data_IF_896788571156
#
_entry.id   IF_896788571156
#
_cell.length_a   1.000
_cell.length_b   1.000
_cell.length_c   1.000
_cell.angle_alpha   90.00
_cell.angle_beta   90.00
_cell.angle_gamma   90.00
#
_symmetry.space_group_name_H-M   'P 1'
#
loop_
_entity.id
_entity.type
_entity.pdbx_description
1 polymer ?
#
# COMPACT_ATOMS: atom_id res chain seq x y z
N UNK A 1 6.28 10.95 -3.88
CA UNK A 1 5.34 10.15 -4.23
C UNK A 1 4.37 10.44 -4.12
N UNK A 2 3.58 10.76 -2.97
CA UNK A 2 2.20 11.34 -2.23
C UNK A 2 1.86 11.88 -3.93
N UNK A 3 2.07 13.42 -4.37
CA UNK A 3 1.76 14.01 -5.42
C UNK A 3 1.45 13.32 -6.88
N UNK A 4 2.16 11.87 -7.00
CA UNK A 4 1.84 11.73 -7.96
C UNK A 4 0.86 10.88 -8.11
N UNK A 5 -0.23 10.66 -7.13
CA UNK A 5 -1.34 9.63 -6.95
C UNK A 5 -2.72 10.02 -7.54
N UNK A 6 -2.40 11.47 -7.58
CA UNK A 6 -3.94 12.02 -7.84
C UNK A 6 -3.75 12.47 -9.70
N UNK A 7 -2.44 12.52 -10.42
CA UNK A 7 -1.99 12.18 -11.14
C UNK A 7 -2.28 10.86 -12.38
N UNK A 8 -1.68 9.70 -11.56
CA UNK A 8 -1.56 8.63 -12.17
C UNK A 8 -3.00 7.62 -12.00
N UNK A 9 -3.79 7.96 -11.43
CA UNK A 9 -4.94 7.40 -11.11
C UNK A 9 -5.91 8.18 -11.64
N UNK A 10 -6.87 7.62 -12.33
CA UNK A 10 -8.72 7.94 -12.35
C UNK A 10 -9.63 7.02 -10.89
N UNK A 11 -10.08 7.91 -10.00
CA UNK A 11 -10.93 7.57 -9.23
C UNK A 11 -12.42 7.74 -9.22
N UNK A 12 -12.70 6.69 -9.18
CA UNK A 12 -14.61 6.40 -9.10
C UNK A 12 -15.62 6.28 -8.60
N UNK A 13 -16.89 6.54 -7.93
CA UNK A 13 -17.48 6.73 -6.91
C UNK A 13 -17.66 4.45 -6.59
N UNK A 14 -17.55 4.24 -5.68
CA UNK A 14 -17.48 2.61 -5.10
C UNK A 14 -18.85 2.47 -4.34
N UNK A 15 -19.23 3.65 -4.11
CA UNK A 15 -20.64 3.70 -3.23
C UNK A 15 -20.11 3.90 -1.91
N UNK A 16 -21.01 3.66 -1.11
CA UNK A 16 -21.13 3.96 0.51
C UNK A 16 -21.60 2.78 1.37
N UNK A 17 -21.18 2.61 2.87
CA UNK A 17 -21.57 1.45 3.54
C UNK A 17 -21.31 2.27 4.98
N UNK A 18 -22.14 3.05 5.02
CA UNK A 18 -22.79 3.72 6.38
C UNK A 18 -21.93 4.68 6.50
N UNK A 19 -20.91 5.53 6.94
CA UNK A 19 -19.84 6.64 7.09
C UNK A 19 -18.52 6.00 6.37
N UNK A 20 -18.45 4.64 5.71
CA UNK A 20 -17.69 4.27 5.13
C UNK A 20 -18.22 4.65 3.29
N UNK A 21 -16.87 5.29 3.30
CA UNK A 21 -16.63 5.59 1.41
C UNK A 21 -15.80 5.02 0.88
N UNK A 22 -16.62 4.50 -0.10
CA UNK A 22 -15.45 2.91 -1.22
C UNK A 22 -15.08 4.11 -1.94
N UNK A 23 -13.85 3.98 -2.83
CA UNK A 23 -13.47 4.76 -3.85
C UNK A 23 -12.64 3.85 -4.74
N UNK A 24 -13.03 3.57 -6.09
CA UNK A 24 -12.04 2.67 -7.08
C UNK A 24 -11.33 3.40 -7.50
N UNK A 25 -9.94 2.84 -7.93
CA UNK A 25 -9.07 3.42 -8.49
C UNK A 25 -8.73 3.10 -9.65
N UNK A 26 -8.52 3.30 -10.73
CA UNK A 26 -7.71 2.90 -12.14
C UNK A 26 -6.85 3.87 -12.70
N UNK A 27 -5.33 2.83 -13.17
CA UNK A 27 -4.84 3.80 -14.25
C UNK A 27 -5.60 5.05 -15.09
N UNK A 28 -4.91 6.53 -15.27
CA UNK A 28 -5.40 7.03 -15.66
C UNK A 28 -4.53 7.18 -17.13
N UNK A 29 -4.81 6.88 -18.23
CA UNK A 29 -4.66 6.18 -19.26
C UNK A 29 -3.57 7.08 -20.24
N UNK A 30 -3.83 9.03 -19.66
CA UNK A 30 -2.99 10.20 -19.93
C UNK A 30 -1.81 10.28 -19.03
N UNK A 31 -1.64 9.82 -18.19
CA UNK A 31 -0.28 9.35 -17.51
C UNK A 31 0.61 8.64 -17.96
N UNK A 32 1.95 9.31 -18.18
CA UNK A 32 2.96 8.95 -18.79
C UNK A 32 4.14 8.32 -17.58
N UNK A 33 4.42 7.09 -16.93
CA UNK A 33 5.17 6.71 -15.87
C UNK A 33 6.86 6.95 -16.46
N UNK A 34 7.60 7.79 -15.93
CA UNK A 34 8.87 7.96 -16.26
C UNK A 34 9.74 6.54 -15.37
N UNK A 35 9.78 6.19 -14.33
CA UNK A 35 10.43 5.64 -13.61
C UNK A 35 9.76 3.92 -13.51
N UNK A 36 10.33 2.73 -13.25
CA UNK A 36 9.70 1.41 -12.89
C UNK A 36 9.26 2.02 -11.83
N UNK A 37 9.02 2.32 -10.64
CA UNK A 37 7.88 2.30 -9.56
C UNK A 37 6.94 3.13 -10.06
N UNK A 38 7.01 3.99 -11.07
CA UNK A 38 5.87 4.68 -11.67
C UNK A 38 4.89 3.81 -12.11
N UNK A 39 5.91 2.81 -13.61
CA UNK A 39 4.93 1.71 -13.94
C UNK A 39 4.74 0.81 -13.27
N UNK A 40 5.13 0.09 -12.56
CA UNK A 40 4.78 -0.41 -11.52
C UNK A 40 3.26 -0.41 -10.47
N UNK A 41 3.46 0.83 -10.25
CA UNK A 41 1.76 1.88 -9.71
C UNK A 41 0.65 2.02 -10.59
N UNK A 42 1.37 3.03 -11.79
CA UNK A 42 0.31 3.26 -12.88
C UNK A 42 -0.20 1.79 -13.51
N UNK A 43 0.29 0.32 -13.27
CA UNK A 43 -0.28 -0.59 -13.70
C UNK A 43 -1.17 -0.92 -12.62
N UNK A 44 -1.49 -0.54 -11.50
CA UNK A 44 -2.28 -1.13 -10.43
C UNK A 44 -3.80 -0.75 -10.17
N UNK A 45 -5.19 -1.21 -10.55
CA UNK A 45 -5.86 -1.03 -9.62
C UNK A 45 -6.48 -1.32 -8.48
N UNK A 46 -7.42 -0.79 -7.82
CA UNK A 46 -8.17 -1.32 -6.83
C UNK A 46 -8.95 -0.47 -5.67
N UNK A 47 -9.37 -0.45 -4.61
CA UNK A 47 -10.56 0.57 -4.10
C UNK A 47 -9.66 0.76 -2.75
N UNK A 48 -10.00 1.88 -2.32
CA UNK A 48 -9.79 2.90 -1.06
C UNK A 48 -11.10 2.64 -0.33
N UNK A 49 -10.89 2.05 1.01
CA UNK A 49 -11.93 2.41 1.96
C UNK A 49 -11.63 3.72 2.69
N UNK A 50 -12.56 4.91 3.03
CA UNK A 50 -12.33 6.36 3.86
C UNK A 50 -13.39 6.30 4.81
N UNK A 51 -13.22 6.76 6.29
CA UNK A 51 -14.00 7.16 7.55
C UNK A 51 -14.45 8.53 6.51
N UNK A 52 -15.83 8.61 5.78
CA UNK A 52 -16.41 10.03 5.79
C UNK A 52 -16.58 10.83 6.54
N UNK A 53 -16.32 10.94 8.29
CA UNK A 53 -16.78 11.59 9.20
C UNK A 53 -15.49 12.26 9.14
N UNK A 54 -14.35 11.23 9.48
CA UNK A 54 -12.86 11.65 10.02
C UNK A 54 -11.69 12.11 8.64
N UNK A 55 -12.20 11.68 7.60
CA UNK A 55 -11.28 11.81 5.95
C UNK A 55 -10.18 11.10 5.94
N UNK A 56 -10.37 9.70 7.03
CA UNK A 56 -8.81 9.18 6.97
C UNK A 56 -9.15 7.86 6.21
N UNK A 57 -7.96 7.39 5.93
CA UNK A 57 -7.88 6.07 4.76
C UNK A 57 -7.77 4.99 5.88
N UNK A 58 -9.31 4.09 5.44
CA UNK A 58 -9.11 2.67 7.20
C UNK A 58 -8.40 1.72 6.18
N UNK A 59 -8.55 1.52 4.52
CA UNK A 59 -7.96 0.19 3.84
C UNK A 59 -7.47 1.05 2.68
N UNK A 60 -6.21 0.49 1.74
CA UNK A 60 -5.95 0.74 0.52
C UNK A 60 -5.71 -1.05 -0.13
N UNK A 61 -6.39 -1.22 -0.95
CA UNK A 61 -6.29 -2.52 -1.65
C UNK A 61 -5.90 -2.16 -3.41
N UNK A 62 -4.86 -3.10 -3.43
CA UNK A 62 -5.02 -2.90 -5.20
C UNK A 62 -3.79 -4.43 -5.83
N UNK A 63 -4.29 -4.71 -6.92
CA UNK A 63 -3.05 -5.82 -7.79
C UNK A 63 -3.11 -5.26 -9.07
N UNK A 64 -2.36 -5.90 -9.93
CA UNK A 64 -1.88 -5.79 -10.70
C UNK A 64 -2.14 -7.09 -11.64
N UNK A 65 -3.36 -6.50 -12.63
CA UNK A 65 -3.61 -7.74 -13.75
C UNK A 65 -3.06 -8.13 -15.11
N UNK A 66 -1.91 -7.40 -15.20
CA UNK A 66 -0.85 -7.33 -16.35
C UNK A 66 0.39 -7.72 -15.79
N UNK A 67 1.10 -7.94 -16.69
CA UNK A 67 2.94 -8.03 -15.99
C UNK A 67 3.42 -6.23 -16.71
N UNK A 68 4.02 -5.99 -15.68
CA UNK A 68 4.49 -4.60 -16.14
C UNK A 68 6.09 -5.16 -16.25
N UNK A 69 6.90 -4.37 -17.21
CA UNK A 69 8.30 -4.30 -17.68
C UNK A 69 8.82 -3.17 -18.09
N UNK A 70 9.73 -2.94 -17.46
CA UNK A 70 10.84 -1.93 -17.98
C UNK A 70 12.04 -2.24 -19.19
N UNK A 71 12.33 -0.92 -19.93
CA UNK A 71 13.53 -1.93 -20.80
C UNK A 71 13.27 -3.02 -21.78
N UNK A 72 12.06 -3.37 -22.34
CA UNK A 72 11.56 -4.28 -22.55
C UNK A 72 12.06 -5.82 -22.27
N UNK A 73 11.67 -5.50 -20.77
CA UNK A 73 11.40 -6.48 -19.74
C UNK A 73 13.03 -7.08 -19.44
N UNK A 74 13.93 -6.51 -19.92
CA UNK A 74 15.51 -6.65 -19.75
C UNK A 74 15.97 -6.16 -18.33
N UNK A 75 15.11 -4.65 -18.15
CA UNK A 75 15.65 -3.91 -16.69
C UNK A 75 14.92 -4.22 -15.48
N UNK A 76 13.45 -4.56 -15.63
CA UNK A 76 12.73 -5.47 -14.92
C UNK A 76 11.28 -5.61 -15.04
N UNK A 77 10.92 -6.56 -14.56
CA UNK A 77 9.52 -7.28 -15.01
C UNK A 77 8.63 -7.73 -13.23
N UNK A 78 7.03 -6.47 -12.97
CA UNK A 78 6.95 -7.37 -11.90
C UNK A 78 5.49 -8.05 -12.69
N UNK A 79 5.48 -9.61 -12.32
CA UNK A 79 4.13 -10.49 -12.56
C UNK A 79 2.87 -10.00 -12.12
N UNK A 80 2.04 -10.20 -12.98
CA UNK A 80 0.42 -10.21 -12.76
C UNK A 80 0.33 -11.15 -11.49
N UNK A 81 -1.15 -10.73 -10.71
CA UNK A 81 -1.04 -11.51 -9.16
C UNK A 81 -0.41 -10.70 -8.66
N UNK A 82 0.20 -9.64 -8.49
CA UNK A 82 1.19 -8.98 -7.77
C UNK A 82 -0.48 -8.58 -6.78
N UNK A 83 -0.31 -8.56 -5.53
CA UNK A 83 -1.07 -7.55 -4.96
C UNK A 83 -0.90 -6.99 -3.57
N UNK A 84 -1.53 -6.11 -3.01
CA UNK A 84 -1.40 -5.46 -1.56
C UNK A 84 -2.77 -5.04 -0.74
N UNK A 85 -2.66 -5.23 0.09
CA UNK A 85 -4.04 -4.31 1.17
C UNK A 85 -3.31 -3.96 2.63
N UNK A 86 -3.48 -2.72 3.01
CA UNK A 86 -2.86 -2.49 4.02
C UNK A 86 -4.82 -1.57 4.81
N UNK A 87 -4.39 -2.11 6.33
CA UNK A 87 -5.88 -1.72 6.98
C UNK A 87 -5.01 -0.68 8.21
N UNK A 88 -5.82 -0.15 8.32
CA UNK A 88 -5.72 1.44 9.45
C UNK A 88 -7.01 1.44 10.12
N UNK A 89 -6.63 1.45 11.67
CA UNK A 89 -7.76 1.62 12.35
C UNK A 89 -7.26 2.24 13.70
N UNK A 90 -8.58 2.83 14.26
CA UNK A 90 -8.08 3.81 15.28
C UNK A 90 -7.95 3.25 16.75
N UNK A 91 -6.21 3.59 16.76
CA UNK A 91 -5.89 2.54 18.29
C UNK A 91 -6.32 3.32 19.54
N UNK A 92 -6.60 4.59 19.64
CA UNK A 92 -6.63 5.37 20.50
C UNK A 92 -7.11 6.87 19.88
N UNK A 93 -7.61 8.03 20.94
CA UNK A 93 -8.14 9.22 20.13
C UNK A 93 -7.37 9.67 19.15
N UNK A 94 -7.82 10.02 17.88
CA UNK A 94 -7.03 10.66 17.10
C UNK A 94 -5.95 9.76 16.63
N UNK A 95 -5.84 8.53 16.75
CA UNK A 95 -4.31 7.87 16.44
C UNK A 95 -4.33 6.81 15.49
N UNK A 96 -4.21 6.92 15.03
CA UNK A 96 -4.93 6.00 13.00
C UNK A 96 -2.98 5.06 12.89
N UNK A 97 -3.41 3.59 13.39
CA UNK A 97 -2.38 2.89 12.93
C UNK A 97 -2.40 1.57 12.05
N UNK A 98 -1.28 1.40 11.19
CA UNK A 98 -1.40 -0.19 10.23
C UNK A 98 -1.65 -1.17 11.16
N UNK A 99 -2.97 -1.89 11.20
CA UNK A 99 -3.28 -3.19 12.18
C UNK A 99 -3.02 -4.18 10.83
N UNK A 100 -3.44 -3.93 9.27
CA UNK A 100 -2.72 -5.04 8.97
C UNK A 100 -2.05 -4.75 7.58
N UNK A 101 -1.34 -5.69 7.54
CA UNK A 101 -0.48 -5.08 5.93
C UNK A 101 -0.42 -6.66 5.18
N UNK A 102 -1.15 -6.77 3.80
CA UNK A 102 -0.71 -8.26 3.21
C UNK A 102 0.06 -7.87 2.24
N UNK A 103 1.17 -8.50 1.76
CA UNK A 103 1.55 -8.15 0.38
C UNK A 103 1.93 -9.09 -0.49
N UNK A 104 1.59 -9.53 -1.76
CA UNK A 104 2.36 -10.37 -2.49
C UNK A 104 2.83 -9.94 -3.51
N UNK A 105 4.19 -10.23 -3.93
CA UNK A 105 4.64 -9.18 -4.81
C UNK A 105 6.02 -10.54 -5.77
N UNK A 106 5.71 -10.26 -7.18
CA UNK A 106 6.52 -11.47 -7.83
C UNK A 106 7.27 -11.13 -8.60
N UNK A 107 8.45 -10.64 -9.53
CA UNK A 107 9.45 -9.99 -9.99
C UNK A 107 10.49 -10.95 -10.91
N UNK A 108 11.28 -9.97 -10.91
CA UNK A 108 11.97 -9.80 -11.17
C UNK A 108 13.20 -8.56 -11.90
N UNK A 109 14.11 -7.95 -11.16
CA UNK A 109 14.79 -6.97 -11.67
C UNK A 109 16.16 -7.44 -12.25
N UNK A 110 16.61 -6.78 -13.53
CA UNK A 110 17.72 -6.89 -14.08
C UNK A 110 17.68 -8.27 -15.11
N UNK A 111 18.81 -9.19 -15.25
CA UNK A 111 18.63 -10.17 -15.83
C UNK A 111 18.69 -11.59 -14.84
N UNK A 112 19.18 -11.00 -13.31
CA UNK A 112 19.35 -12.62 -12.34
C UNK A 112 18.63 -11.91 -11.18
N UNK A 113 17.92 -11.15 -10.74
CA UNK A 113 17.60 -10.66 -9.44
C UNK A 113 15.95 -10.87 -9.76
N UNK A 114 15.48 -12.09 -8.99
CA UNK A 114 14.42 -12.47 -8.39
C UNK A 114 13.57 -12.06 -7.69
N UNK A 115 12.59 -11.00 -7.24
CA UNK A 115 11.96 -9.89 -6.27
C UNK A 115 10.55 -11.32 -5.91
N UNK A 116 10.56 -11.70 -4.92
CA UNK A 116 9.90 -12.84 -4.26
C UNK A 116 9.46 -12.04 -3.18
N UNK A 117 8.21 -11.52 -2.76
CA UNK A 117 7.80 -11.40 -1.18
C UNK A 117 6.71 -11.38 -1.04
N UNK A 118 6.52 -12.14 -0.22
CA UNK A 118 4.86 -12.56 0.37
C UNK A 118 4.98 -12.24 2.20
N UNK A 119 4.19 -11.36 2.59
CA UNK A 119 4.25 -10.53 3.99
C UNK A 119 2.51 -10.61 4.38
N UNK A 120 2.28 -11.34 5.55
CA UNK A 120 0.99 -10.79 6.06
C UNK A 120 1.42 -10.92 7.32
N UNK A 121 1.01 -9.62 8.00
CA UNK A 121 1.29 -8.76 9.35
C UNK A 121 0.38 -8.58 9.78
N UNK A 122 0.16 -8.67 11.23
CA UNK A 122 -1.31 -7.96 11.94
C UNK A 122 -0.84 -7.49 12.92
N UNK A 123 -1.21 -6.31 13.23
CA UNK A 123 -0.60 -5.60 14.70
C UNK A 123 -1.58 -5.23 15.64
N UNK A 124 -1.76 -5.35 16.69
CA UNK A 124 -2.09 -5.77 17.70
C UNK A 124 -1.42 -4.90 19.27
N UNK A 125 -2.29 -5.05 20.14
CA UNK A 125 -2.21 -3.98 21.40
C UNK A 125 -0.86 -2.85 21.38
N UNK A 126 -1.62 -2.13 20.80
CA UNK A 126 -0.73 -1.08 20.61
C UNK A 126 -0.49 -0.32 22.07
N UNK A 127 0.62 0.10 22.23
CA UNK A 127 0.92 0.87 23.40
C UNK A 127 1.65 2.33 23.19
N UNK A 128 1.82 3.01 24.16
CA UNK A 128 2.02 4.72 24.03
C UNK A 128 3.08 3.64 24.80
N UNK A 129 4.91 4.80 24.13
CA UNK A 129 5.96 4.46 24.75
C UNK A 129 6.19 5.94 25.42
N UNK A 130 7.10 6.10 26.70
CA UNK A 130 7.50 7.47 26.32
C UNK A 130 8.00 8.03 26.16
N UNK A 131 8.06 9.02 26.07
CA UNK A 131 8.34 10.04 24.99
C UNK A 131 10.24 9.89 25.08
N UNK A 132 10.33 10.12 26.40
CA UNK A 132 12.06 10.09 26.75
C UNK A 132 13.00 8.82 26.81
N UNK A 133 12.00 7.58 26.80
CA UNK A 133 12.43 5.99 26.39
C UNK A 133 13.61 5.95 25.57
N UNK A 134 14.82 5.53 26.41
CA UNK A 134 16.45 5.33 25.61
C UNK A 134 15.91 3.89 24.69
N UNK A 135 16.77 4.08 23.58
CA UNK A 135 17.11 2.72 22.82
C UNK A 135 17.26 1.24 23.34
N UNK A 136 17.56 1.51 24.58
CA UNK A 136 18.09 0.12 25.19
C UNK A 136 16.85 -0.29 26.35
N UNK A 137 16.33 0.95 26.86
CA UNK A 137 14.81 1.10 27.41
C UNK A 137 13.63 0.16 26.57
N UNK A 138 13.73 0.24 25.30
CA UNK A 138 12.67 0.19 24.39
C UNK A 138 13.18 -1.17 24.04
N UNK A 139 14.27 -1.60 23.50
CA UNK A 139 14.75 -3.29 23.23
C UNK A 139 14.33 -4.10 24.43
N UNK A 140 14.66 -3.37 25.63
CA UNK A 140 14.53 -4.33 27.33
C UNK A 140 12.84 -4.78 26.76
N UNK A 141 11.96 -3.78 26.86
CA UNK A 141 10.02 -3.58 26.32
C UNK A 141 10.00 -5.30 25.48
N UNK A 142 11.03 -5.01 24.19
CA UNK A 142 10.80 -5.94 23.26
C UNK A 142 10.80 -7.90 23.79
N UNK A 143 12.26 -7.63 25.15
CA UNK A 143 12.98 -9.24 24.93
C UNK A 143 11.76 -9.71 26.55
N UNK A 144 10.89 -9.33 26.84
CA UNK A 144 9.93 -10.01 27.73
C UNK A 144 9.07 -10.60 27.59
#
# INVERSE_FOLDING_TARGET
MVDLLPRAFVFEDGGHEGSWLRINYKPNPNYIPQTFEERALHGMSGTLIVDGRSRRLHQLSGYLFDDVSYGYGVLGTIHRGTNFTTTRDLVGPGVWKTTLLDVKIDGRIALFKTIGRRQHSIHRDFQPLPLDISLSQAVALLLK
#
